data_IF_634296566886
#
_entry.id   IF_634296566886
#
_cell.length_a   1.000
_cell.length_b   1.000
_cell.length_c   1.000
_cell.angle_alpha   90.00
_cell.angle_beta   90.00
_cell.angle_gamma   90.00
#
_symmetry.space_group_name_H-M   'P 1'
#
loop_
_entity.id
_entity.type
_entity.pdbx_description
1 polymer ?
#
# COMPACT_ATOMS: atom_id res chain seq x y z
N UNK A 1 -17.53 3.51 2.23
CA UNK A 1 -18.13 2.46 2.28
C UNK A 1 -16.58 2.06 3.03
N UNK A 2 -16.47 1.49 4.04
CA UNK A 2 -15.11 1.24 4.91
C UNK A 2 -14.02 0.74 4.47
N UNK A 3 -13.67 1.14 3.29
CA UNK A 3 -12.33 1.09 2.78
C UNK A 3 -11.11 0.79 3.57
N UNK A 4 -10.93 1.69 4.98
CA UNK A 4 -9.75 1.11 5.68
C UNK A 4 -9.68 -0.67 6.43
N UNK A 5 -10.35 -0.95 6.64
CA UNK A 5 -10.55 -2.56 7.00
C UNK A 5 -10.13 -3.40 5.60
N UNK A 6 -10.87 -3.34 4.41
CA UNK A 6 -10.15 -4.00 2.91
C UNK A 6 -8.62 -4.10 3.06
N UNK A 7 -8.07 -2.43 3.31
CA UNK A 7 -6.71 -2.60 2.93
C UNK A 7 -5.90 -2.98 3.82
N UNK A 8 -6.84 -2.84 5.11
CA UNK A 8 -5.95 -3.59 6.44
C UNK A 8 -5.47 -4.87 6.51
N UNK A 9 -6.54 -5.61 5.82
CA UNK A 9 -6.95 -7.02 4.79
C UNK A 9 -6.16 -7.49 4.05
N UNK A 10 -5.97 -6.36 3.07
CA UNK A 10 -4.70 -6.78 1.93
C UNK A 10 -3.50 -6.11 2.32
N UNK A 11 -3.17 -5.55 3.41
CA UNK A 11 -1.81 -5.21 4.08
C UNK A 11 -1.09 -6.56 4.52
N UNK A 12 -2.37 -7.09 5.73
CA UNK A 12 -1.97 -8.60 6.35
C UNK A 12 -1.76 -9.76 5.18
N UNK A 13 -2.54 -9.87 4.45
CA UNK A 13 -2.79 -10.75 3.06
C UNK A 13 -0.90 -10.69 2.32
N UNK A 14 -0.37 -9.33 2.01
CA UNK A 14 0.34 -8.91 1.36
C UNK A 14 2.25 -9.28 2.43
N UNK A 15 1.62 -9.69 3.69
CA UNK A 15 2.73 -10.09 4.87
C UNK A 15 3.53 -8.77 5.30
N UNK A 16 2.60 -7.45 4.88
CA UNK A 16 3.00 -6.19 5.49
C UNK A 16 2.54 -6.45 7.33
N UNK A 17 4.20 -5.76 8.19
CA UNK A 17 3.91 -5.55 9.66
C UNK A 17 2.79 -4.60 10.13
N UNK A 18 2.06 -5.16 11.32
CA UNK A 18 1.17 -4.15 11.84
C UNK A 18 1.60 -3.02 12.13
N UNK A 19 3.07 -2.74 12.60
CA UNK A 19 3.41 -1.72 12.75
C UNK A 19 3.43 -0.71 11.92
N UNK A 20 3.64 -1.36 10.44
CA UNK A 20 3.78 -0.22 9.22
C UNK A 20 2.42 -0.09 8.11
N UNK A 21 1.05 -1.03 9.02
CA UNK A 21 -0.18 -0.22 7.99
C UNK A 21 -0.70 0.89 8.50
N UNK A 22 -0.28 1.91 9.36
CA UNK A 22 0.04 3.33 9.36
C UNK A 22 0.56 3.97 8.31
N UNK A 23 1.85 3.65 8.67
CA UNK A 23 2.69 4.25 7.42
C UNK A 23 1.85 4.27 6.00
N UNK A 24 2.14 2.99 5.73
CA UNK A 24 1.56 2.15 4.50
C UNK A 24 0.37 2.69 4.04
N UNK A 25 -0.45 2.73 5.03
CA UNK A 25 -2.16 3.25 4.20
C UNK A 25 -1.97 4.89 4.11
N UNK A 26 -1.20 5.86 4.66
CA UNK A 26 -0.86 7.04 4.41
C UNK A 26 -0.06 7.10 2.82
N UNK A 27 1.08 5.99 2.99
CA UNK A 27 1.23 6.15 0.98
C UNK A 27 0.55 5.70 0.29
N UNK A 28 -0.25 4.59 0.57
CA UNK A 28 -1.14 4.56 -0.60
C UNK A 28 -2.39 6.07 -0.51
N UNK A 29 -2.67 6.50 0.29
CA UNK A 29 -3.72 7.66 -0.13
C UNK A 29 -3.11 8.80 -1.07
N UNK A 30 -1.66 8.81 -0.86
CA UNK A 30 -1.11 9.61 -1.72
C UNK A 30 -1.02 9.50 -3.36
N UNK A 31 -1.16 7.93 -3.66
CA UNK A 31 -1.23 7.15 -5.08
C UNK A 31 -2.60 8.38 -5.18
N UNK A 32 -3.59 9.05 -5.31
CA UNK A 32 -4.25 9.50 -6.06
C UNK A 32 -3.42 10.76 -6.44
N UNK A 33 -2.34 11.53 -5.88
CA UNK A 33 -2.06 13.03 -6.69
C UNK A 33 -0.32 12.84 -6.82
N UNK A 34 0.08 11.13 -6.43
CA UNK A 34 1.77 10.65 -6.38
C UNK A 34 1.70 9.56 -7.45
N UNK A 35 2.75 9.57 -8.45
CA UNK A 35 2.35 8.56 -9.02
C UNK A 35 3.53 6.80 -8.34
N UNK A 36 2.81 5.88 -8.55
CA UNK A 36 3.11 4.49 -7.75
C UNK A 36 4.44 4.71 -7.63
N UNK A 37 5.66 4.89 -8.61
CA UNK A 37 7.04 4.78 -8.42
C UNK A 37 8.01 5.57 -7.43
N UNK A 38 7.09 6.66 -7.17
CA UNK A 38 7.49 7.39 -5.85
C UNK A 38 7.03 6.93 -4.78
N UNK A 39 5.99 6.62 -4.75
CA UNK A 39 5.18 6.31 -3.44
C UNK A 39 5.59 4.54 -3.07
N UNK A 40 6.00 4.05 -3.86
CA UNK A 40 7.17 2.67 -3.88
C UNK A 40 8.59 2.61 -3.19
N UNK A 41 9.02 4.05 -3.40
CA UNK A 41 10.33 4.25 -3.57
C UNK A 41 10.59 4.64 -1.69
N UNK A 42 9.23 5.49 -1.40
CA UNK A 42 8.94 5.85 -0.11
C UNK A 42 8.43 4.59 0.69
N UNK A 43 7.88 3.68 0.47
CA UNK A 43 7.67 2.91 1.47
C UNK A 43 8.61 1.44 1.35
N UNK A 44 9.84 1.52 0.33
CA UNK A 44 10.90 0.90 0.86
C UNK A 44 12.12 1.28 1.44
N UNK A 45 12.48 3.07 1.17
CA UNK A 45 13.71 3.53 1.29
C UNK A 45 13.11 4.15 3.11
N UNK A 46 12.21 5.05 2.58
CA UNK A 46 11.55 5.38 4.50
C UNK A 46 11.08 4.83 5.39
N UNK A 47 10.01 3.90 4.88
CA UNK A 47 9.12 3.13 5.92
C UNK A 47 10.15 1.41 5.87
N UNK A 48 10.97 1.04 4.98
CA UNK A 48 11.66 -0.19 5.25
C UNK A 48 10.99 -1.42 4.68
N UNK A 49 9.54 -0.97 3.92
CA UNK A 49 9.09 -2.13 3.84
C UNK A 49 9.53 -2.91 2.53
N UNK A 50 9.89 -4.49 2.17
CA UNK A 50 10.56 -5.10 1.13
C UNK A 50 9.66 -4.54 -0.14
N UNK A 51 10.18 -4.74 -1.72
CA UNK A 51 10.05 -3.88 -2.80
C UNK A 51 8.54 -5.33 -2.97
N UNK A 52 8.88 -6.60 -2.93
CA UNK A 52 8.14 -7.76 -3.17
C UNK A 52 6.58 -7.27 -2.91
N UNK A 53 6.85 -6.78 -1.42
CA UNK A 53 5.31 -6.13 -0.55
C UNK A 53 4.83 -5.12 -1.51
N UNK A 54 5.54 -4.24 -1.68
CA UNK A 54 4.92 -2.92 -1.79
C UNK A 54 4.28 -3.20 -3.55
N UNK A 55 5.09 -4.23 -4.09
CA UNK A 55 4.30 -4.54 -6.08
C UNK A 55 3.12 -5.71 -5.92
N UNK A 56 3.33 -6.19 -4.58
CA UNK A 56 1.57 -7.07 -4.40
C UNK A 56 1.20 -5.84 -3.45
N UNK A 57 0.99 -5.10 -2.94
CA UNK A 57 -0.18 -4.31 -2.40
C UNK A 57 -0.48 -3.23 -3.49
N UNK A 58 0.22 -3.10 -4.19
CA UNK A 58 0.02 -1.94 -5.84
C UNK A 58 -0.96 -3.02 -6.43
N UNK A 59 -0.64 -4.51 -6.76
CA UNK A 59 -1.57 -5.09 -7.96
C UNK A 59 -2.95 -5.44 -7.03
N UNK A 60 -3.00 -5.21 -5.63
CA UNK A 60 -4.53 -5.11 -5.21
C UNK A 60 -5.43 -3.41 -5.23
N UNK A 61 -4.19 -3.05 -4.82
CA UNK A 61 -4.86 -1.64 -5.11
C UNK A 61 -4.98 -1.21 -6.93
N UNK A 62 -4.50 -1.22 -7.34
CA UNK A 62 -4.76 -0.79 -9.08
C UNK A 62 -5.72 -1.68 -9.40
N UNK A 63 -6.19 -2.78 -9.01
CA UNK A 63 -7.36 -3.32 -9.03
C UNK A 63 -8.82 -2.72 -8.85
N UNK A 64 -8.77 -2.12 -7.79
CA UNK A 64 -9.85 -1.03 -7.40
C UNK A 64 -9.96 0.02 -8.42
N UNK A 65 -10.85 -0.15 -9.50
CA UNK A 65 -10.83 0.51 -10.61
C UNK A 65 -11.41 0.09 -12.15
N UNK A 66 -12.32 -0.50 -12.16
CA UNK A 66 -13.26 -0.86 -13.40
C UNK A 66 -14.60 -1.60 -12.78
N UNK A 67 -15.41 -0.82 -12.47
CA UNK A 67 -16.86 -1.55 -12.43
C UNK A 67 -17.28 -0.01 -12.22
#
# INVERSE_FOLDING_TARGET
VNHRKLLDAIFAVCGVPDSHFRPISSSVDKLDKTPWHVVRNEMINEKGLSPEIADKIWSYVQMHGNA
#
